data_IF_035727374857
#
_entry.id   IF_035727374857
#
_cell.length_a   1.000
_cell.length_b   1.000
_cell.length_c   1.000
_cell.angle_alpha   90.00
_cell.angle_beta   90.00
_cell.angle_gamma   90.00
#
_symmetry.space_group_name_H-M   'P 1'
#
loop_
_entity.id
_entity.type
_entity.pdbx_description
1 polymer ?
#
# COMPACT_ATOMS: atom_id res chain seq x y z
N UNK A 1 23.33 -15.95 -0.97
CA UNK A 1 23.35 -15.94 -2.41
C UNK A 1 21.74 -15.36 -3.32
N UNK A 2 20.94 -15.42 -3.04
CA UNK A 2 20.04 -15.03 -3.87
C UNK A 2 19.98 -13.41 -3.87
N UNK A 3 20.40 -13.01 -2.65
CA UNK A 3 20.79 -11.10 -2.37
C UNK A 3 21.63 -10.57 -3.35
N UNK A 4 22.45 -11.87 -3.57
CA UNK A 4 23.76 -10.92 -4.17
C UNK A 4 23.78 -10.95 -5.38
N UNK A 5 22.53 -12.37 -6.03
CA UNK A 5 22.54 -12.16 -7.19
C UNK A 5 20.86 -11.65 -8.19
N UNK A 6 20.39 -11.07 -7.09
CA UNK A 6 18.96 -10.19 -7.33
C UNK A 6 18.94 -9.22 -7.02
N UNK A 7 19.37 -8.54 -6.07
CA UNK A 7 19.17 -7.48 -5.43
C UNK A 7 20.19 -6.53 -5.98
N UNK A 8 21.16 -6.26 -7.08
CA UNK A 8 21.38 -5.64 -8.03
C UNK A 8 20.05 -4.93 -9.05
N UNK A 9 19.40 -5.75 -9.38
CA UNK A 9 18.22 -5.28 -10.33
C UNK A 9 17.00 -5.13 -9.65
N UNK A 10 17.00 -5.68 -8.53
CA UNK A 10 15.86 -4.35 -7.45
C UNK A 10 16.05 -3.39 -6.98
N UNK A 11 17.52 -3.23 -6.97
CA UNK A 11 17.88 -1.83 -6.85
C UNK A 11 18.14 -0.84 -7.97
N UNK A 12 18.19 -0.90 -9.18
CA UNK A 12 18.30 -0.81 -10.32
C UNK A 12 16.75 -0.57 -10.39
N UNK A 13 15.85 -1.49 -10.23
CA UNK A 13 14.21 -1.25 -10.56
C UNK A 13 13.81 0.14 -9.29
N UNK A 14 14.46 0.05 -8.01
CA UNK A 14 14.39 1.27 -7.27
C UNK A 14 14.48 2.64 -7.73
N UNK A 15 15.77 2.68 -7.76
CA UNK A 15 16.52 3.89 -8.37
C UNK A 15 15.42 4.60 -9.54
N UNK A 16 15.59 3.62 -10.75
CA UNK A 16 14.45 3.86 -11.54
C UNK A 16 13.32 4.87 -11.39
N UNK A 17 12.64 3.89 -10.80
CA UNK A 17 11.38 4.09 -9.98
C UNK A 17 11.28 5.61 -9.34
N UNK A 18 12.15 5.37 -8.55
CA UNK A 18 12.07 6.88 -7.24
C UNK A 18 12.20 7.93 -8.37
N UNK A 19 12.87 8.15 -9.58
CA UNK A 19 13.14 9.46 -10.34
C UNK A 19 12.40 9.51 -11.31
N UNK A 20 11.19 8.67 -11.71
CA UNK A 20 10.55 8.60 -13.15
C UNK A 20 9.22 9.25 -12.38
N UNK A 21 8.28 9.35 -13.30
CA UNK A 21 7.02 10.05 -13.01
C UNK A 21 5.73 9.13 -13.78
N UNK A 22 4.40 9.80 -13.40
CA UNK A 22 3.50 8.84 -13.78
C UNK A 22 3.10 8.99 -15.14
N UNK A 23 3.87 10.32 -16.32
CA UNK A 23 3.74 10.05 -17.58
C UNK A 23 5.37 9.00 -18.15
N UNK A 24 6.17 8.75 -17.32
CA UNK A 24 7.17 8.19 -18.21
C UNK A 24 7.97 6.64 -16.91
N UNK A 25 6.61 6.26 -16.39
CA UNK A 25 6.92 4.82 -16.11
C UNK A 25 7.16 3.58 -16.88
N UNK A 26 8.03 2.87 -16.50
CA UNK A 26 8.31 1.84 -17.70
C UNK A 26 7.66 0.59 -17.46
N UNK A 27 6.95 -0.06 -18.12
CA UNK A 27 6.08 -1.36 -17.71
C UNK A 27 6.97 -2.67 -17.83
N UNK A 28 8.11 -2.88 -17.77
CA UNK A 28 9.09 -3.73 -17.56
C UNK A 28 9.52 -3.39 -15.93
N UNK A 29 9.68 -2.70 -15.35
CA UNK A 29 9.35 -2.90 -13.58
C UNK A 29 8.69 -3.95 -13.31
N UNK A 30 7.10 -3.72 -13.58
CA UNK A 30 5.91 -4.77 -13.38
C UNK A 30 6.51 -6.13 -13.73
N UNK A 31 6.89 -6.03 -14.79
CA UNK A 31 7.01 -7.23 -15.33
C UNK A 31 8.19 -7.96 -14.12
N UNK A 32 9.47 -7.56 -13.95
CA UNK A 32 10.43 -8.00 -13.22
C UNK A 32 9.59 -8.34 -11.52
N UNK A 33 9.14 -7.53 -11.35
CA UNK A 33 8.53 -7.43 -9.79
C UNK A 33 7.24 -8.87 -9.93
N UNK A 34 6.79 -9.10 -10.87
CA UNK A 34 5.81 -10.08 -11.27
C UNK A 34 6.20 -11.25 -11.28
N UNK A 35 7.72 -11.36 -11.86
CA UNK A 35 8.25 -13.11 -11.55
C UNK A 35 8.79 -12.69 -10.78
N UNK A 36 9.39 -11.81 -9.80
CA UNK A 36 10.25 -12.50 -8.22
C UNK A 36 8.08 -12.34 -7.42
N UNK A 37 7.09 -12.10 -7.26
CA UNK A 37 6.27 -12.15 -6.58
C UNK A 37 5.40 -13.76 -7.00
N UNK A 38 6.08 -14.13 -8.28
CA UNK A 38 5.28 -15.76 -8.54
C UNK A 38 6.40 -16.90 -8.19
N UNK A 39 7.51 -16.63 -6.99
CA UNK A 39 8.37 -17.91 -6.83
C UNK A 39 8.76 -17.59 -5.63
N UNK A 40 8.32 -18.25 -4.38
CA UNK A 40 8.72 -17.96 -3.22
C UNK A 40 9.81 -17.47 -2.73
N UNK A 41 11.29 -18.17 -2.96
CA UNK A 41 12.30 -16.86 -2.18
C UNK A 41 12.83 -16.15 -3.20
N UNK A 42 12.09 -15.69 -4.34
CA UNK A 42 12.52 -14.69 -4.53
C UNK A 42 11.14 -13.67 -4.17
N UNK A 43 9.84 -14.01 -4.07
CA UNK A 43 9.07 -12.69 -3.26
C UNK A 43 9.39 -12.13 -2.03
N UNK A 44 9.83 -13.45 -1.30
CA UNK A 44 9.81 -13.38 0.11
C UNK A 44 11.13 -12.52 0.30
N UNK A 45 12.64 -12.16 -0.92
CA UNK A 45 13.79 -11.21 -1.07
C UNK A 45 12.63 -9.86 -1.44
N UNK A 46 11.90 -9.69 -2.28
CA UNK A 46 10.93 -8.62 -3.09
C UNK A 46 10.91 -8.18 -1.52
N UNK A 47 9.49 -9.06 -0.79
CA UNK A 47 8.72 -8.20 0.26
C UNK A 47 9.83 -7.65 1.32
N UNK A 48 10.74 -8.62 1.49
CA UNK A 48 12.22 -8.18 2.39
C UNK A 48 12.86 -6.50 2.29
N UNK A 49 13.21 -6.46 0.36
CA UNK A 49 13.66 -5.41 0.31
C UNK A 49 12.78 -4.30 0.60
N UNK A 50 11.52 -4.47 0.26
CA UNK A 50 10.31 -3.50 0.39
C UNK A 50 9.63 -3.04 1.99
N UNK A 51 10.75 -3.78 2.90
CA UNK A 51 10.07 -3.39 4.38
C UNK A 51 11.29 -2.36 4.80
N UNK A 52 10.82 -1.18 5.30
CA UNK A 52 11.36 -0.25 5.67
C UNK A 52 12.41 -0.69 7.17
N UNK A 53 13.44 0.13 7.67
CA UNK A 53 14.04 0.05 8.55
C UNK A 53 13.34 0.55 9.92
N UNK A 54 12.92 1.95 9.10
CA UNK A 54 12.16 3.21 10.11
C UNK A 54 10.46 2.78 10.07
N UNK A 55 10.33 3.39 10.92
CA UNK A 55 8.76 3.24 11.70
C UNK A 55 8.20 4.55 11.28
N UNK A 56 8.59 5.24 10.32
CA UNK A 56 8.08 6.23 9.73
C UNK A 56 7.24 5.89 8.52
N UNK A 57 5.80 6.37 8.20
CA UNK A 57 4.95 6.39 6.71
C UNK A 57 6.18 6.64 5.46
N UNK A 58 6.78 7.66 5.36
CA UNK A 58 7.56 8.31 4.91
C UNK A 58 9.10 7.59 4.32
N UNK A 59 9.07 6.80 5.12
CA UNK A 59 10.29 5.28 5.30
C UNK A 59 9.54 4.31 3.86
N UNK A 60 8.18 4.17 4.03
CA UNK A 60 7.66 2.94 2.94
C UNK A 60 7.76 3.54 1.54
N UNK A 61 8.08 5.00 1.37
CA UNK A 61 8.02 5.58 -0.05
C UNK A 61 9.51 5.70 -0.14
N UNK A 62 10.15 5.10 0.33
CA UNK A 62 12.04 5.27 -0.15
C UNK A 62 12.26 3.76 -0.47
N UNK A 63 10.97 2.56 -1.37
CA UNK A 63 11.30 1.29 -1.29
C UNK A 63 10.84 1.08 -2.61
N UNK A 64 10.77 0.45 -3.28
CA UNK A 64 10.98 -0.16 -4.86
C UNK A 64 9.15 0.17 -4.78
N UNK A 65 8.25 -0.92 -4.00
CA UNK A 65 6.81 -0.44 -4.13
C UNK A 65 6.23 0.59 -3.26
N UNK A 66 6.96 1.77 -2.38
CA UNK A 66 6.90 2.99 -2.33
C UNK A 66 6.80 3.89 -3.38
N UNK A 67 8.02 3.51 -4.15
CA UNK A 67 8.28 4.29 -5.48
C UNK A 67 7.53 4.54 -6.60
N UNK A 68 7.00 3.30 -6.55
CA UNK A 68 5.94 2.75 -7.62
C UNK A 68 4.41 3.40 -7.20
N UNK A 69 4.01 3.20 -6.03
CA UNK A 69 2.31 3.27 -5.35
C UNK A 69 2.99 5.14 -5.59
N UNK A 70 4.41 5.82 -5.23
CA UNK A 70 4.18 7.43 -5.56
C UNK A 70 4.13 7.52 -6.74
N UNK A 71 4.24 7.19 -7.74
CA UNK A 71 3.78 7.42 -9.31
C UNK A 71 1.92 7.87 -9.32
N UNK A 72 2.04 9.88 -9.22
CA UNK A 72 0.98 10.17 -9.13
C UNK A 72 0.68 11.24 -10.31
N UNK A 73 -0.32 12.29 -10.40
CA UNK A 73 -0.68 13.11 -10.63
C UNK A 73 0.12 14.69 -9.44
N UNK A 74 -0.50 13.63 -7.82
CA UNK A 74 -0.12 14.62 -6.81
C UNK A 74 1.64 14.43 -6.82
N UNK A 75 2.30 15.40 -5.94
CA UNK A 75 3.65 15.89 -5.38
C UNK A 75 3.97 14.68 -5.12
N UNK A 76 5.12 14.52 -4.70
CA UNK A 76 5.62 13.18 -4.24
C UNK A 76 6.04 13.56 -2.94
N UNK A 77 6.44 14.44 -2.76
CA UNK A 77 6.60 15.08 -1.15
C UNK A 77 5.80 16.49 -1.10
N UNK A 78 5.25 17.08 0.38
CA UNK A 78 4.91 18.02 0.41
C UNK A 78 5.32 19.45 -0.16
N UNK A 79 4.97 20.73 -0.52
CA UNK A 79 5.90 21.67 -0.57
C UNK A 79 6.43 21.62 -1.95
N UNK A 80 6.35 20.37 -2.89
CA UNK A 80 7.16 20.26 -4.26
C UNK A 80 5.66 20.81 -5.67
N UNK A 81 5.94 21.69 -6.32
CA UNK A 81 5.00 22.13 -7.57
C UNK A 81 4.19 21.09 -8.03
N UNK A 82 3.02 21.12 -8.73
CA UNK A 82 2.46 20.11 -9.16
C UNK A 82 2.74 20.47 -11.01
N UNK A 83 3.29 19.31 -11.46
CA UNK A 83 3.70 19.38 -12.98
C UNK A 83 2.76 19.45 -13.75
N UNK A 84 1.41 18.87 -13.83
CA UNK A 84 0.37 18.58 -14.61
C UNK A 84 -0.70 19.80 -14.58
N UNK A 85 -0.38 21.09 -13.84
CA UNK A 85 -1.67 22.11 -13.75
C UNK A 85 -0.80 23.02 -14.48
N UNK A 86 -0.18 23.57 -15.16
CA UNK A 86 0.73 25.09 -14.64
C UNK A 86 -0.18 26.37 -14.62
N UNK A 87 -1.26 26.37 -15.57
CA UNK A 87 -2.44 26.97 -15.79
C UNK A 87 -3.67 26.59 -16.23
N UNK A 88 -4.61 26.01 -15.08
CA UNK A 88 -5.63 25.07 -15.48
C UNK A 88 -6.83 26.05 -15.30
N UNK A 89 -6.69 27.46 -15.70
CA UNK A 89 -7.88 27.96 -15.71
C UNK A 89 -7.49 28.65 -17.31
N UNK A 90 -6.64 28.36 -18.68
CA UNK A 90 -6.63 28.05 -19.50
C UNK A 90 -6.01 27.16 -20.59
N UNK A 91 -5.40 25.92 -20.13
CA UNK A 91 -5.54 25.10 -20.49
C UNK A 91 -7.04 24.42 -21.15
N UNK A 92 -7.78 23.78 -21.97
CA UNK A 92 -8.39 23.13 -22.18
C UNK A 92 -7.95 21.53 -21.43
N UNK A 93 -8.57 21.20 -20.71
CA UNK A 93 -8.04 19.82 -19.62
C UNK A 93 -8.58 18.50 -20.17
N UNK A 94 -8.99 18.28 -21.56
CA UNK A 94 -9.79 17.04 -21.54
C UNK A 94 -8.54 15.97 -22.46
N UNK A 95 -7.53 16.43 -22.87
CA UNK A 95 -6.13 15.69 -23.30
C UNK A 95 -5.19 15.20 -21.84
N UNK A 96 -5.12 16.32 -21.64
CA UNK A 96 -4.11 16.29 -19.87
C UNK A 96 -4.71 15.10 -18.96
N UNK A 97 -5.86 15.74 -18.82
CA UNK A 97 -6.49 14.43 -17.61
C UNK A 97 -7.20 13.14 -18.53
N UNK A 98 -7.46 13.08 -20.11
CA UNK A 98 -6.90 11.72 -20.91
C UNK A 98 -5.94 11.34 -20.26
N UNK A 99 -5.06 11.75 -20.54
CA UNK A 99 -3.64 11.11 -20.51
C UNK A 99 -3.25 10.24 -18.94
N UNK A 100 -3.38 11.16 -17.85
CA UNK A 100 -3.55 11.31 -16.56
C UNK A 100 -4.35 9.93 -16.26
N UNK A 101 -5.27 9.98 -16.82
CA UNK A 101 -6.84 8.83 -16.34
C UNK A 101 -5.44 7.05 -16.87
N UNK A 102 -5.55 7.36 -18.17
CA UNK A 102 -5.03 6.07 -18.68
C UNK A 102 -3.43 5.30 -18.16
N UNK A 103 -3.12 6.22 -17.68
CA UNK A 103 -1.55 6.11 -16.75
C UNK A 103 -1.46 5.58 -15.50
N UNK A 104 -2.83 5.89 -15.17
CA UNK A 104 -3.16 5.63 -13.55
C UNK A 104 -4.14 4.25 -13.74
N UNK A 105 -4.58 4.38 -14.76
CA UNK A 105 -5.01 2.84 -15.08
C UNK A 105 -4.20 1.33 -15.15
N UNK A 106 -2.95 2.04 -16.37
CA UNK A 106 -2.47 1.26 -16.39
C UNK A 106 -1.68 0.88 -15.27
N UNK A 107 -1.08 1.86 -14.61
CA UNK A 107 -0.18 1.65 -12.93
C UNK A 107 -0.94 0.62 -12.03
N UNK A 108 -2.34 1.08 -11.72
CA UNK A 108 -3.03 0.60 -10.98
C UNK A 108 -3.36 -1.02 -11.34
N UNK A 109 -3.13 -1.42 -12.40
CA UNK A 109 -3.55 -2.53 -12.89
C UNK A 109 -1.91 -3.46 -12.64
N UNK A 110 -0.83 -2.64 -12.85
CA UNK A 110 0.33 -3.65 -12.89
C UNK A 110 0.43 -3.21 -11.40
N UNK A 111 0.31 -2.66 -10.22
CA UNK A 111 0.56 -2.79 -8.96
C UNK A 111 -0.68 -3.98 -8.45
N UNK A 112 -1.98 -3.52 -8.92
CA UNK A 112 -2.46 -4.92 -8.62
C UNK A 112 -1.70 -6.20 -9.08
N UNK A 113 -1.67 -6.39 -9.82
CA UNK A 113 -1.05 -7.45 -10.08
C UNK A 113 0.12 -8.56 -9.53
N UNK A 114 1.06 -7.46 -9.44
CA UNK A 114 1.87 -7.99 -8.04
C UNK A 114 1.30 -8.04 -6.95
N UNK A 115 0.62 -7.03 -6.19
CA UNK A 115 0.52 -7.11 -4.90
C UNK A 115 -0.35 -8.52 -4.96
N UNK A 116 -1.43 -8.97 -5.91
CA UNK A 116 -1.98 -10.35 -5.77
C UNK A 116 -1.45 -11.18 -6.17
N UNK A 117 -0.12 -11.33 -7.22
CA UNK A 117 0.50 -12.96 -7.07
C UNK A 117 1.42 -12.99 -5.69
N UNK A 118 2.00 -11.68 -5.23
CA UNK A 118 2.44 -11.92 -3.73
C UNK A 118 1.25 -12.43 -2.54
N UNK A 119 0.42 -12.02 -2.60
CA UNK A 119 -0.87 -12.55 -1.43
C UNK A 119 -1.34 -14.08 -2.37
N UNK A 120 -0.82 -14.46 -3.51
CA UNK A 120 -1.24 -16.08 -4.03
C UNK A 120 0.21 -17.25 -3.55
N UNK A 121 1.76 -16.56 -3.77
CA UNK A 121 2.63 -16.94 -3.93
C UNK A 121 2.58 -18.06 -2.79
N UNK A 122 2.66 -17.79 -1.17
CA UNK A 122 2.90 -18.81 -0.39
C UNK A 122 2.28 -18.27 0.61
N UNK A 123 1.60 -19.42 1.72
CA UNK A 123 1.28 -18.72 3.05
C UNK A 123 2.04 -17.70 3.71
N UNK A 124 3.43 -18.39 3.92
CA UNK A 124 4.15 -17.32 4.04
C UNK A 124 4.68 -15.93 3.47
N UNK A 125 4.77 -15.80 2.04
CA UNK A 125 4.64 -14.75 1.12
C UNK A 125 3.34 -13.63 2.00
N UNK A 126 2.19 -14.37 1.78
CA UNK A 126 0.89 -13.80 2.06
C UNK A 126 1.00 -13.28 3.56
N UNK A 127 1.46 -13.90 4.50
CA UNK A 127 1.51 -13.29 5.69
C UNK A 127 2.35 -11.94 5.84
N UNK A 128 3.62 -12.27 4.80
CA UNK A 128 4.76 -11.34 5.22
C UNK A 128 4.44 -9.80 4.06
N UNK A 129 3.37 -10.24 3.26
CA UNK A 129 2.84 -9.14 2.22
C UNK A 129 2.00 -8.66 2.86
N UNK A 130 0.47 -9.20 4.13
CA UNK A 130 -0.22 -8.89 5.08
C UNK A 130 0.13 -7.93 6.03
N UNK A 131 1.44 -8.11 6.25
CA UNK A 131 2.21 -7.15 7.84
C UNK A 131 2.83 -6.30 6.85
N UNK A 132 3.41 -6.55 5.87
CA UNK A 132 4.02 -5.60 5.17
C UNK A 132 2.78 -4.38 4.97
N UNK A 133 1.44 -4.71 4.27
CA UNK A 133 0.47 -3.85 4.03
C UNK A 133 0.23 -3.36 5.58
N UNK A 134 0.18 -3.94 6.88
CA UNK A 134 -0.45 -3.77 8.24
C UNK A 134 0.52 -2.32 8.51
N UNK A 135 1.83 -3.03 9.07
CA UNK A 135 2.83 -2.02 9.36
C UNK A 135 2.98 -0.16 8.32
N UNK A 136 2.83 -0.31 6.89
CA UNK A 136 2.77 0.44 6.15
C UNK A 136 1.33 1.39 6.37
N UNK A 137 0.30 1.00 6.62
CA UNK A 137 -0.72 1.67 7.34
C UNK A 137 -0.94 2.10 8.76
N UNK A 138 -0.29 1.35 9.33
CA UNK A 138 0.21 1.78 10.99
C UNK A 138 0.89 3.03 11.34
N UNK A 139 1.94 3.07 10.08
CA UNK A 139 3.28 4.27 10.19
C UNK A 139 2.21 5.28 8.85
N UNK A 140 1.56 5.29 8.94
CA UNK A 140 0.65 6.19 8.14
C UNK A 140 -0.89 7.17 8.94
N UNK A 141 -1.22 6.16 10.19
CA UNK A 141 -2.30 6.47 10.79
C UNK A 141 -2.37 7.90 11.09
N UNK A 142 -1.29 8.80 11.31
CA UNK A 142 -1.38 10.43 11.62
C UNK A 142 -1.61 11.25 11.19
N UNK A 143 -1.73 10.61 9.19
CA UNK A 143 -2.87 11.28 8.52
C UNK A 143 -3.98 11.62 8.47
N UNK A 144 -4.15 10.68 9.56
CA UNK A 144 -6.09 10.90 9.85
C UNK A 144 -5.85 11.80 11.09
N UNK A 145 -5.08 12.75 11.57
CA UNK A 145 -4.90 13.26 12.44
C UNK A 145 -5.18 15.10 11.84
N UNK A 146 -5.76 15.51 12.65
CA UNK A 146 -6.27 16.96 12.64
C UNK A 146 -5.11 18.01 12.50
N UNK A 147 -4.22 18.17 12.97
CA UNK A 147 -3.14 18.54 12.96
C UNK A 147 -1.58 18.79 12.09
N UNK A 148 -1.86 17.83 11.65
CA UNK A 148 -1.18 17.25 10.43
C UNK A 148 -1.82 17.13 9.17
N UNK A 149 -3.15 17.02 8.92
CA UNK A 149 -4.05 17.73 7.88
C UNK A 149 -3.83 19.56 7.68
N UNK A 150 -3.31 19.97 9.03
CA UNK A 150 -3.55 21.25 9.17
C UNK A 150 -2.21 22.14 8.79
N UNK A 151 -1.16 21.40 9.46
CA UNK A 151 0.17 21.65 9.96
C UNK A 151 1.32 20.87 8.82
N UNK A 152 2.85 21.92 8.70
CA UNK A 152 2.94 21.24 7.91
C UNK A 152 4.29 20.37 8.28
N UNK A 153 4.15 19.43 9.89
CA UNK A 153 4.92 18.73 10.42
C UNK A 153 4.98 17.38 10.47
N UNK A 154 3.38 16.60 10.20
CA UNK A 154 2.90 15.31 10.45
C UNK A 154 3.32 15.30 8.89
N UNK A 155 3.20 16.01 7.93
CA UNK A 155 3.87 15.89 6.14
C UNK A 155 4.92 15.40 6.25
N UNK A 156 6.07 15.33 7.05
CA UNK A 156 7.33 14.67 6.31
C UNK A 156 7.61 13.38 7.11
N UNK A 157 6.62 13.09 8.07
CA UNK A 157 6.79 11.66 8.72
C UNK A 157 6.00 10.43 8.22
N UNK A 158 5.13 11.23 7.06
CA UNK A 158 3.90 10.34 6.48
C UNK A 158 3.64 10.40 5.00
N UNK A 159 3.77 9.53 4.10
CA UNK A 159 3.79 8.40 2.73
C UNK A 159 2.67 10.07 2.01
N UNK A 160 2.70 10.30 0.89
CA UNK A 160 2.24 11.39 -0.11
C UNK A 160 0.90 10.74 -0.60
N UNK A 161 -0.24 11.82 -0.08
CA UNK A 161 -1.60 11.27 -0.79
C UNK A 161 -1.40 10.75 -2.21
N UNK A 162 -0.52 10.27 -3.37
CA UNK A 162 -0.27 10.19 -4.23
C UNK A 162 -0.59 8.54 -3.80
N UNK A 163 0.43 8.50 -3.30
CA UNK A 163 1.54 6.76 -2.27
C UNK A 163 -0.05 6.49 -2.08
N UNK A 164 -0.87 6.73 -1.12
CA UNK A 164 -1.94 6.51 -0.53
C UNK A 164 -2.89 6.13 -1.27
N UNK A 165 -3.24 6.48 -2.20
CA UNK A 165 -4.40 6.98 -3.15
C UNK A 165 -4.35 5.72 -3.98
N UNK A 166 -3.05 4.99 -4.51
CA UNK A 166 -2.70 3.99 -5.34
C UNK A 166 -2.59 2.93 -4.38
N UNK A 167 -2.34 2.98 -2.86
CA UNK A 167 -2.35 2.06 -2.23
C UNK A 167 -3.89 1.38 -1.57
N UNK A 168 -4.32 2.77 -2.02
CA UNK A 168 -6.12 2.49 -1.56
C UNK A 168 -6.71 2.43 -2.50
N UNK A 169 -6.49 2.47 -4.24
CA UNK A 169 -6.77 1.36 -5.16
C UNK A 169 -6.78 0.09 -4.90
N UNK A 170 -5.39 -0.30 -4.60
CA UNK A 170 -4.79 -1.92 -4.75
C UNK A 170 -5.95 -2.70 -3.97
N UNK A 171 -5.97 -1.83 -2.79
CA UNK A 171 -6.59 -2.49 -1.37
C UNK A 171 -7.98 -3.00 -2.38
N UNK A 172 -8.85 -1.94 -2.74
CA UNK A 172 -10.06 -1.98 -3.01
C UNK A 172 -10.16 -3.12 -3.84
N UNK A 173 -9.53 -3.24 -5.06
CA UNK A 173 -9.68 -4.45 -6.24
C UNK A 173 -9.09 -5.51 -5.49
N UNK A 174 -8.45 -5.66 -4.67
CA UNK A 174 -8.10 -7.37 -3.95
C UNK A 174 -9.67 -7.52 -2.99
N UNK A 175 -10.57 -6.32 -2.55
CA UNK A 175 -11.54 -6.35 -2.07
C UNK A 175 -12.96 -6.77 -2.89
N UNK A 176 -12.72 -6.45 -4.38
CA UNK A 176 -13.68 -6.29 -4.97
C UNK A 176 -14.62 -7.64 -5.32
N UNK A 177 -13.99 -8.99 -5.05
CA UNK A 177 -14.25 -10.25 -5.06
C UNK A 177 -15.39 -10.49 -4.15
N UNK A 178 -15.13 -10.09 -2.96
CA UNK A 178 -16.11 -9.74 -1.62
C UNK A 178 -17.44 -9.29 -1.63
N UNK A 179 -17.45 -8.32 -2.50
CA UNK A 179 -18.03 -6.85 -2.66
C UNK A 179 -19.13 -6.73 -4.01
N UNK A 180 -18.73 -7.85 -4.94
CA UNK A 180 -19.14 -7.51 -6.46
C UNK A 180 -20.96 -7.76 -6.78
N UNK A 181 -21.51 -8.67 -5.79
CA UNK A 181 -22.79 -8.58 -5.59
C UNK A 181 -22.98 -8.85 -3.99
N UNK A 182 -24.81 -8.24 -3.40
CA UNK A 182 -24.79 -8.02 -2.11
C UNK A 182 -25.13 -9.75 -1.97
N UNK A 183 -25.22 -10.29 -2.93
CA UNK A 183 -25.77 -12.04 -2.47
C UNK A 183 -24.27 -12.67 -2.54
N UNK A 184 -22.88 -12.49 -3.21
CA UNK A 184 -22.21 -13.05 -2.92
C UNK A 184 -21.76 -13.61 -1.62
N UNK A 185 -21.69 -14.75 -1.27
CA UNK A 185 -21.30 -15.43 -0.08
C UNK A 185 -19.88 -15.50 0.56
N UNK A 186 -19.08 -15.01 -0.07
CA UNK A 186 -17.45 -14.80 0.04
C UNK A 186 -17.53 -13.37 0.85
N UNK A 187 -18.94 -12.65 1.21
CA UNK A 187 -18.91 -11.70 2.07
C UNK A 187 -18.70 -11.80 3.48
N UNK A 188 -19.66 -13.48 3.81
CA UNK A 188 -19.45 -14.17 5.28
C UNK A 188 -17.90 -14.62 5.46
N UNK A 189 -16.96 -14.26 4.40
CA UNK A 189 -15.82 -14.97 5.04
C UNK A 189 -15.45 -13.39 5.84
N UNK A 190 -15.81 -12.40 5.71
CA UNK A 190 -15.31 -11.20 6.07
C UNK A 190 -15.77 -11.19 7.48
N UNK A 191 -13.93 -11.21 8.82
CA UNK A 191 -14.73 -11.64 9.96
C UNK A 191 -14.66 -10.07 10.81
N UNK A 192 -16.35 -9.78 11.08
CA UNK A 192 -16.78 -9.04 12.00
C UNK A 192 -16.09 -8.61 13.18
N UNK A 193 -15.17 -9.47 13.86
CA UNK A 193 -14.26 -9.24 15.03
C UNK A 193 -13.37 -9.51 14.41
N UNK A 194 -12.45 -9.00 13.57
CA UNK A 194 -11.29 -8.74 13.35
C UNK A 194 -10.91 -7.77 14.17
N UNK A 195 -11.33 -6.33 13.89
CA UNK A 195 -10.76 -5.26 14.31
C UNK A 195 -10.68 -4.99 15.90
N UNK A 196 -11.38 -6.20 16.71
CA UNK A 196 -11.05 -6.66 18.35
C UNK A 196 -10.53 -7.37 18.79
N UNK A 197 -9.81 -7.99 18.19
CA UNK A 197 -8.67 -8.98 18.35
C UNK A 197 -7.32 -8.48 18.36
N UNK A 198 -6.89 -9.18 19.64
CA UNK A 198 -5.22 -8.45 20.02
C UNK A 198 -4.49 -9.96 19.26
N UNK A 199 -2.88 -10.12 18.96
CA UNK A 199 -2.58 -11.13 18.85
C UNK A 199 -1.31 -10.72 19.82
N UNK A 200 -1.09 -11.80 20.65
CA UNK A 200 0.11 -11.72 21.74
C UNK A 200 1.66 -11.31 21.01
N UNK A 201 1.55 -11.79 20.02
CA UNK A 201 2.60 -11.96 19.24
C UNK A 201 2.46 -12.38 17.67
N UNK A 202 3.85 -12.23 17.00
CA UNK A 202 4.22 -12.17 15.49
C UNK A 202 3.37 -14.00 15.17
N UNK A 203 3.53 -15.08 16.10
CA UNK A 203 2.91 -16.28 15.62
C UNK A 203 1.56 -16.20 15.87
N UNK A 204 1.13 -15.66 16.52
CA UNK A 204 -0.25 -15.75 17.31
C UNK A 204 -0.87 -14.53 16.05
N UNK A 205 -0.79 -13.87 15.35
CA UNK A 205 -1.33 -12.98 14.52
C UNK A 205 -1.04 -13.84 13.35
N UNK A 206 -0.17 -14.50 12.95
CA UNK A 206 -0.18 -15.23 11.66
C UNK A 206 -1.00 -16.49 12.12
N UNK A 207 -0.81 -17.01 13.08
CA UNK A 207 -1.92 -18.34 12.94
C UNK A 207 -3.45 -18.21 13.07
N UNK A 208 -4.17 -16.76 13.49
CA UNK A 208 -5.39 -16.19 13.99
C UNK A 208 -5.54 -15.10 12.36
N UNK A 209 -4.30 -14.78 11.74
CA UNK A 209 -4.80 -14.25 10.62
C UNK A 209 -4.84 -12.72 10.79
N UNK A 210 -4.68 -12.40 11.68
CA UNK A 210 -4.73 -11.02 12.19
C UNK A 210 -3.51 -9.88 12.23
N UNK A 211 -3.60 -8.97 11.16
CA UNK A 211 -2.01 -8.39 10.77
C UNK A 211 -2.37 -6.84 11.10
N UNK A 212 -3.31 -6.26 11.39
CA UNK A 212 -3.21 -4.74 11.22
C UNK A 212 -3.41 -4.45 12.85
N UNK A 213 -2.99 -3.08 12.58
CA UNK A 213 -1.95 -2.92 14.58
C UNK A 213 -2.95 -2.04 15.11
N UNK A 214 -2.83 -2.62 16.33
CA UNK A 214 -3.85 -1.42 17.52
C UNK A 214 -5.09 -1.43 16.71
N UNK A 215 -6.30 -1.82 15.81
CA UNK A 215 -7.46 -1.51 15.78
C UNK A 215 -8.13 -1.70 16.77
N UNK A 216 -7.92 -2.63 17.84
CA UNK A 216 -8.89 -2.21 19.01
C UNK A 216 -8.90 -1.06 20.21
N UNK A 217 -7.71 -0.32 19.75
CA UNK A 217 -7.73 0.84 19.96
C UNK A 217 -8.04 2.28 19.51
N UNK A 218 -8.79 2.09 18.42
CA UNK A 218 -9.59 2.73 17.44
C UNK A 218 -10.70 3.36 18.12
N UNK A 219 -11.22 4.15 18.03
CA UNK A 219 -12.75 4.74 18.38
C UNK A 219 -13.53 4.37 17.34
N UNK A 220 -14.62 3.32 18.24
CA UNK A 220 -16.00 2.45 17.35
C UNK A 220 -17.03 3.27 17.31
N UNK A 221 -17.80 2.74 16.28
CA UNK A 221 -19.06 3.30 16.19
C UNK A 221 -20.51 3.07 17.45
N UNK A 222 -19.84 1.62 18.19
CA UNK A 222 -20.57 1.53 18.91
C UNK A 222 -19.45 1.20 20.46
N UNK A 223 -19.51 2.29 21.13
CA UNK A 223 -18.67 2.26 22.81
C UNK A 223 -19.09 0.95 23.41
N UNK A 224 -18.06 0.60 24.26
CA UNK A 224 -18.29 -0.04 24.96
C UNK A 224 -17.88 0.33 26.49
N UNK A 225 -19.48 -0.50 27.59
CA UNK A 225 -19.24 0.12 29.15
C UNK A 225 -17.59 -0.27 29.58
N UNK A 226 -17.08 0.27 30.13
CA UNK A 226 -15.71 1.03 31.00
C UNK A 226 -15.09 -1.03 31.47
N UNK A 227 -16.40 -2.10 31.75
CA UNK A 227 -15.99 -3.12 32.07
C UNK A 227 -16.26 -4.38 31.60
N UNK A 228 -16.93 -3.63 30.03
CA UNK A 228 -16.73 -5.24 29.58
C UNK A 228 -16.17 -5.23 27.88
N UNK A 229 -15.64 -6.45 27.72
CA UNK A 229 -14.55 -7.20 26.45
C UNK A 229 -15.37 -7.14 25.16
N UNK A 230 -14.98 -6.48 23.93
CA UNK A 230 -15.51 -6.94 23.00
C UNK A 230 -15.54 -8.61 22.48
N UNK A 231 -16.78 -8.73 21.58
CA UNK A 231 -16.65 -10.32 21.50
C UNK A 231 -15.27 -10.39 19.93
N UNK A 232 -14.48 -11.71 20.01
CA UNK A 232 -13.35 -11.75 19.42
C UNK A 232 -13.68 -14.02 19.31
N UNK A 233 -13.35 -13.93 17.88
CA UNK A 233 -13.52 -15.31 16.90
C UNK A 233 -12.22 -16.03 18.04
#
# INVERSE_FOLDING_TARGET
VLLGAFGPILNIVHKEAADSSLLVFRQHWFNVLHVFSTVEPLAKLLIKHCTPVSSHGSAFSDTILGALLSLSCLPKAYGVPYDFFDKPLSQSPGSVEGNIWTALDALSESLHKVFHSLLKCSTEVRHLTLRWIAMCLHANAARGKLWNAQGNVGATLTASDGFMLNLGNVLLRLCQPFCAKFTDPKILRVDPTYCAAEPKDEADSRARGVHMEGMSKETCLIPISDNETRPVA
#
